data_IF_585115808244
#
_entry.id   IF_585115808244
#
_cell.length_a   1.000
_cell.length_b   1.000
_cell.length_c   1.000
_cell.angle_alpha   90.00
_cell.angle_beta   90.00
_cell.angle_gamma   90.00
#
_symmetry.space_group_name_H-M   'P 1'
#
loop_
_entity.id
_entity.type
_entity.pdbx_description
1 polymer ?
#
# COMPACT_ATOMS: atom_id res chain seq x y z
N UNK A 1 11.26 7.69 18.86
CA UNK A 1 11.83 7.45 17.79
C UNK A 1 10.64 7.47 16.55
N UNK A 2 10.59 7.92 15.21
CA UNK A 2 9.62 7.49 13.93
C UNK A 2 9.21 5.86 13.85
N UNK A 3 10.39 5.27 14.03
CA UNK A 3 10.46 3.77 14.38
C UNK A 3 9.41 3.37 15.01
N UNK A 4 9.79 4.00 16.70
CA UNK A 4 8.70 3.16 17.85
C UNK A 4 6.94 3.76 17.39
N UNK A 5 7.20 5.02 17.18
CA UNK A 5 5.89 5.08 16.64
C UNK A 5 4.78 4.29 15.56
N UNK A 6 5.97 3.84 14.46
CA UNK A 6 5.39 3.67 13.79
C UNK A 6 5.87 1.50 13.70
N UNK A 7 6.18 1.16 14.70
CA UNK A 7 6.33 -0.30 15.02
C UNK A 7 6.95 -1.00 13.98
N UNK A 8 7.87 -0.53 13.61
CA UNK A 8 9.08 -0.78 12.78
C UNK A 8 10.48 -0.38 13.28
N UNK A 9 11.54 -1.83 12.88
CA UNK A 9 12.62 -1.78 13.01
C UNK A 9 13.41 -0.72 12.48
N UNK A 10 14.61 -0.26 12.87
CA UNK A 10 15.81 0.90 12.05
C UNK A 10 15.76 0.52 10.69
N UNK A 11 16.18 -1.02 10.82
CA UNK A 11 16.72 -0.98 9.01
C UNK A 11 15.23 -0.87 7.83
N UNK A 12 13.87 -1.33 9.11
CA UNK A 12 12.98 -1.67 7.83
C UNK A 12 12.36 0.79 7.45
N UNK A 13 13.18 1.31 8.02
CA UNK A 13 12.89 2.93 8.42
C UNK A 13 14.06 3.07 6.76
N UNK A 14 15.43 2.57 7.21
CA UNK A 14 16.16 2.89 6.27
C UNK A 14 15.59 2.12 5.25
N UNK A 15 15.29 1.09 4.67
CA UNK A 15 14.96 0.48 3.42
C UNK A 15 13.76 1.14 3.05
N UNK A 16 12.87 2.09 3.45
CA UNK A 16 11.77 2.77 3.25
C UNK A 16 12.50 4.10 2.48
N UNK A 17 13.70 4.51 3.40
CA UNK A 17 14.22 6.28 3.29
C UNK A 17 15.08 5.14 1.77
N UNK A 18 15.64 4.78 1.58
CA UNK A 18 16.15 4.23 0.38
C UNK A 18 15.13 3.54 -0.74
N UNK A 19 13.74 3.79 -0.47
CA UNK A 19 13.10 3.36 -1.68
C UNK A 19 13.26 2.02 -2.35
N UNK A 20 13.75 1.05 -1.03
CA UNK A 20 13.54 -0.19 -1.77
C UNK A 20 12.05 -0.79 -2.20
N UNK A 21 12.08 -1.87 -3.31
CA UNK A 21 10.99 -2.34 -4.09
C UNK A 21 10.45 -3.11 -3.25
N UNK A 22 11.45 -3.84 -2.06
CA UNK A 22 10.89 -4.95 -1.32
C UNK A 22 10.33 -4.69 0.20
N UNK A 23 10.28 -3.68 0.49
CA UNK A 23 8.96 -3.10 1.26
C UNK A 23 8.22 -3.26 1.09
N UNK A 24 7.24 -3.14 1.61
CA UNK A 24 5.46 -3.07 1.58
C UNK A 24 5.14 -2.20 1.54
N UNK A 25 3.86 -1.62 0.75
CA UNK A 25 3.29 -0.30 0.63
C UNK A 25 2.88 0.04 2.05
N UNK A 26 2.07 -0.79 2.69
CA UNK A 26 1.72 -0.50 4.08
C UNK A 26 2.65 -0.02 4.84
N UNK A 27 3.98 -0.37 5.06
CA UNK A 27 4.70 -0.06 5.96
C UNK A 27 5.01 1.66 5.39
N UNK A 28 5.16 1.94 4.26
CA UNK A 28 5.36 3.05 3.73
C UNK A 28 3.94 4.41 4.11
N UNK A 29 3.15 3.86 3.70
CA UNK A 29 1.78 4.19 4.78
C UNK A 29 1.76 4.58 6.04
N UNK A 30 1.77 3.35 7.15
CA UNK A 30 1.95 3.48 8.58
C UNK A 30 3.50 5.27 8.75
N UNK A 31 4.47 4.58 8.10
CA UNK A 31 5.34 6.19 8.13
C UNK A 31 4.86 7.46 7.91
N UNK A 32 4.31 7.41 6.84
CA UNK A 32 3.39 8.54 6.72
C UNK A 32 2.50 8.98 7.17
N UNK A 33 1.88 8.07 7.91
CA UNK A 33 0.41 8.44 9.07
C UNK A 33 1.41 8.83 10.50
N UNK A 34 2.08 8.18 10.85
CA UNK A 34 3.12 8.61 12.00
C UNK A 34 3.73 9.93 11.90
N UNK A 35 4.25 10.53 10.13
CA UNK A 35 4.27 11.92 9.68
C UNK A 35 3.39 13.11 10.07
N UNK A 36 2.25 12.40 9.95
CA UNK A 36 0.61 13.42 9.31
C UNK A 36 1.01 13.68 8.11
N UNK A 37 1.29 12.46 6.87
CA UNK A 37 1.72 13.25 5.68
C UNK A 37 0.52 12.08 5.18
N UNK A 38 -0.31 11.21 5.49
CA UNK A 38 -0.81 10.45 4.70
C UNK A 38 -1.73 11.16 3.88
N UNK A 39 -2.59 12.45 4.47
CA UNK A 39 -3.38 12.85 2.94
C UNK A 39 -2.48 13.30 1.82
N UNK A 40 -1.04 13.60 1.79
CA UNK A 40 -0.37 13.35 0.59
C UNK A 40 -0.41 12.58 0.00
N UNK A 41 -0.43 11.18 0.06
CA UNK A 41 -0.55 10.49 -0.69
C UNK A 41 -1.71 10.67 -1.55
N UNK A 42 -2.97 11.27 -1.19
CA UNK A 42 -4.32 10.95 -1.93
C UNK A 42 -3.86 12.17 -2.78
N UNK A 43 -3.05 13.29 -3.06
CA UNK A 43 -2.74 13.94 -3.97
C UNK A 43 -1.78 12.96 -5.44
N UNK A 44 -1.48 12.09 -4.99
CA UNK A 44 -0.40 11.25 -5.55
C UNK A 44 -1.70 9.95 -6.23
N UNK A 45 -2.59 9.89 -5.98
CA UNK A 45 -3.68 8.96 -6.23
C UNK A 45 -4.68 9.50 -7.07
N UNK A 46 -5.11 11.50 -7.01
CA UNK A 46 -6.13 12.00 -7.80
C UNK A 46 -5.21 11.40 -8.98
N UNK A 47 -4.26 11.54 -9.29
CA UNK A 47 -4.14 11.48 -10.60
C UNK A 47 -3.96 9.93 -11.46
N UNK A 48 -4.59 9.12 -10.49
CA UNK A 48 -5.01 7.57 -11.55
C UNK A 48 -6.33 7.41 -11.98
N UNK A 49 -6.59 8.27 -12.84
CA UNK A 49 -8.27 8.49 -13.49
C UNK A 49 -8.63 7.01 -13.70
N UNK A 50 -7.72 6.48 -13.97
CA UNK A 50 -7.90 5.10 -15.21
C UNK A 50 -8.21 3.64 -14.03
N UNK A 51 -7.16 3.99 -13.01
CA UNK A 51 -7.08 2.63 -11.98
C UNK A 51 -8.50 3.19 -11.11
N UNK A 52 -9.15 4.34 -11.15
CA UNK A 52 -10.42 4.53 -10.37
C UNK A 52 -11.44 3.80 -11.19
N UNK A 53 -11.57 4.80 -11.78
CA UNK A 53 -12.36 3.78 -13.21
C UNK A 53 -12.73 2.49 -13.41
N UNK A 54 -11.46 1.83 -12.94
CA UNK A 54 -11.33 -0.04 -12.93
C UNK A 54 -11.75 -0.14 -11.47
N UNK A 55 -11.74 0.03 -10.46
CA UNK A 55 -11.93 0.06 -9.00
C UNK A 55 -13.40 -0.05 -9.13
N UNK A 56 -14.26 1.37 -9.81
CA UNK A 56 -15.60 1.62 -9.91
C UNK A 56 -16.70 0.52 -10.68
N UNK A 57 -15.90 -0.05 -11.51
CA UNK A 57 -16.69 -1.01 -12.64
C UNK A 57 -17.41 -2.49 -12.08
N UNK A 58 -17.09 -2.01 -11.02
CA UNK A 58 -18.34 -3.54 -10.44
C UNK A 58 -17.64 -4.98 -10.69
N UNK A 59 -16.48 -5.17 -10.63
CA UNK A 59 -16.02 -6.47 -11.62
C UNK A 59 -16.64 -7.49 -11.04
N UNK A 60 -17.56 -8.34 -11.97
CA UNK A 60 -17.92 -9.54 -11.75
C UNK A 60 -16.82 -10.66 -11.34
N UNK A 61 -16.85 -11.05 -9.91
CA UNK A 61 -15.67 -12.26 -9.89
C UNK A 61 -16.35 -13.40 -10.73
N UNK A 62 -15.23 -13.42 -11.33
CA UNK A 62 -15.53 -15.03 -12.08
C UNK A 62 -15.35 -16.12 -10.90
N UNK A 63 -16.63 -17.00 -11.34
CA UNK A 63 -16.43 -18.26 -10.69
C UNK A 63 -15.40 -18.89 -10.61
N UNK A 64 -14.99 -19.11 -9.27
CA UNK A 64 -13.69 -19.92 -8.84
C UNK A 64 -13.97 -21.57 -9.41
N UNK A 65 -12.66 -21.70 -10.34
CA UNK A 65 -12.68 -22.99 -10.76
C UNK A 65 -13.19 -24.12 -9.37
N UNK A 66 -13.58 -25.25 -9.92
CA UNK A 66 -13.84 -26.40 -8.95
C UNK A 66 -12.50 -26.92 -8.88
N UNK A 67 -12.74 -27.49 -7.43
CA UNK A 67 -11.32 -28.06 -7.01
C UNK A 67 -11.17 -29.37 -7.61
N UNK A 68 -10.06 -29.61 -8.27
CA UNK A 68 -10.15 -31.01 -8.64
C UNK A 68 -9.97 -31.74 -7.50
N UNK A 69 -10.54 -33.32 -7.57
CA UNK A 69 -10.38 -33.97 -6.71
C UNK A 69 -9.24 -34.86 -7.10
N UNK A 70 -8.38 -35.50 -5.96
CA UNK A 70 -7.14 -36.52 -6.11
C UNK A 70 -7.50 -37.77 -6.59
#
# INVERSE_FOLDING_TARGET
MVTERAGIGRNTLISIEKGLPSVSIGNYLNVLKVLRLENDFLELAKDDILGRKLQDIGLITKKRAPKRAK
#
